data_IF_613254983593
#
_entry.id   IF_613254983593
#
_cell.length_a   1.000
_cell.length_b   1.000
_cell.length_c   1.000
_cell.angle_alpha   90.00
_cell.angle_beta   90.00
_cell.angle_gamma   90.00
#
_symmetry.space_group_name_H-M   'P 1'
#
loop_
_entity.id
_entity.type
_entity.pdbx_description
1 polymer ?
#
# COMPACT_ATOMS: atom_id res chain seq x y z
N UNK A 1 -1.00 -5.23 -16.97
CA UNK A 1 -2.75 -5.24 -17.23
C UNK A 1 -3.25 -3.74 -16.36
N UNK A 2 -4.32 -3.31 -17.23
CA UNK A 2 -4.75 -2.03 -16.69
C UNK A 2 -6.74 -2.24 -17.01
N UNK A 3 -7.13 -2.35 -15.61
CA UNK A 3 -8.57 -2.52 -15.63
C UNK A 3 -9.12 -1.08 -14.78
N UNK A 4 -10.37 -0.69 -15.27
CA UNK A 4 -10.96 0.00 -14.96
C UNK A 4 -11.72 0.25 -13.59
N UNK A 5 -11.90 0.96 -12.54
CA UNK A 5 -12.91 0.41 -11.56
C UNK A 5 -14.45 1.07 -11.59
N UNK A 6 -15.13 -0.20 -11.08
CA UNK A 6 -16.69 0.30 -11.62
C UNK A 6 -17.57 0.71 -10.34
N UNK A 7 -16.46 0.81 -8.94
CA UNK A 7 -16.64 1.62 -7.74
C UNK A 7 -15.30 1.95 -6.85
N UNK A 8 -15.98 2.93 -6.10
CA UNK A 8 -15.48 2.71 -4.95
C UNK A 8 -16.17 3.39 -4.26
N UNK A 9 -15.99 2.77 -2.58
CA UNK A 9 -16.46 2.20 -1.11
C UNK A 9 -15.54 3.01 0.01
N UNK A 10 -15.38 4.25 0.27
CA UNK A 10 -14.80 4.58 1.35
C UNK A 10 -15.32 4.24 2.85
N UNK A 11 -14.54 3.50 3.76
CA UNK A 11 -15.23 3.21 4.93
C UNK A 11 -16.48 4.48 5.84
N UNK A 12 -17.72 3.73 6.17
CA UNK A 12 -18.49 4.84 6.27
C UNK A 12 -17.99 5.60 7.64
N UNK A 13 -16.86 6.12 8.25
CA UNK A 13 -16.49 6.83 9.56
C UNK A 13 -15.56 7.43 9.29
N UNK A 14 -14.92 7.18 7.74
CA UNK A 14 -14.11 8.31 7.22
C UNK A 14 -14.75 9.67 6.74
N UNK A 15 -13.90 10.59 7.59
CA UNK A 15 -14.30 12.16 7.57
C UNK A 15 -13.91 13.06 6.82
N UNK A 16 -12.94 12.48 6.16
CA UNK A 16 -11.63 13.29 5.09
C UNK A 16 -10.40 13.56 6.14
N UNK A 17 -10.39 13.17 7.09
CA UNK A 17 -9.76 12.86 8.05
C UNK A 17 -8.91 11.89 8.25
N UNK A 18 -7.50 11.58 8.19
CA UNK A 18 -6.92 10.15 8.07
C UNK A 18 -6.80 9.89 10.27
N UNK A 19 -7.42 9.96 10.38
CA UNK A 19 -7.51 9.65 12.31
C UNK A 19 -8.69 8.53 12.21
N UNK A 20 -9.29 8.18 11.53
CA UNK A 20 -10.63 7.25 11.63
C UNK A 20 -10.86 6.65 10.41
N UNK A 21 -10.86 5.48 10.11
CA UNK A 21 -11.55 4.67 8.86
C UNK A 21 -10.64 5.08 7.25
N UNK A 22 -9.31 5.17 7.60
CA UNK A 22 -8.62 5.43 6.58
C UNK A 22 -8.32 3.91 5.84
N UNK A 23 -9.21 3.72 5.15
CA UNK A 23 -9.28 2.54 4.13
C UNK A 23 -10.41 3.01 3.29
N UNK A 24 -10.67 2.29 2.05
CA UNK A 24 -11.47 2.07 1.11
C UNK A 24 -11.11 0.57 0.16
N UNK A 25 -12.54 0.42 -0.19
CA UNK A 25 -12.20 -0.77 -1.47
C UNK A 25 -12.43 -0.17 -2.64
N UNK A 26 -11.63 -0.41 -3.31
CA UNK A 26 -11.73 -0.13 -4.90
C UNK A 26 -12.56 -1.66 -5.90
N UNK A 27 -13.50 -1.21 -6.41
CA UNK A 27 -14.20 -2.86 -7.17
C UNK A 27 -13.71 -3.16 -8.74
N UNK A 28 -13.18 -3.24 -8.79
CA UNK A 28 -12.70 -3.71 -10.73
C UNK A 28 -13.83 -3.61 -11.52
N UNK A 29 -14.22 -3.22 -12.61
CA UNK A 29 -15.14 -3.45 -13.49
C UNK A 29 -15.05 -4.98 -14.07
N UNK A 30 -14.18 -5.66 -13.91
CA UNK A 30 -13.77 -6.87 -14.33
C UNK A 30 -12.64 -7.30 -13.63
N UNK A 31 -13.38 -8.83 -13.60
CA UNK A 31 -12.09 -9.62 -12.44
C UNK A 31 -10.91 -9.58 -13.27
N UNK A 32 -9.31 -9.74 -12.46
CA UNK A 32 -8.21 -10.06 -12.60
C UNK A 32 -8.06 -11.21 -12.72
N UNK A 33 -7.15 -12.31 -13.68
CA UNK A 33 -6.61 -13.54 -13.97
C UNK A 33 -5.40 -13.47 -12.60
N UNK A 34 -5.51 -14.46 -12.42
CA UNK A 34 -4.34 -14.63 -11.50
C UNK A 34 -3.12 -15.03 -11.85
N UNK A 35 -2.06 -14.98 -11.33
CA UNK A 35 -0.98 -15.94 -11.98
C UNK A 35 0.38 -15.70 -10.98
N UNK A 36 1.62 -15.84 -11.81
CA UNK A 36 2.92 -15.92 -11.55
C UNK A 36 3.45 -14.10 -10.87
N UNK A 37 2.38 -13.08 -11.43
CA UNK A 37 2.91 -11.75 -11.26
C UNK A 37 1.80 -11.23 -9.86
N UNK A 38 0.34 -11.84 -10.40
CA UNK A 38 -0.98 -11.23 -9.38
C UNK A 38 -1.28 -12.55 -8.63
N UNK A 39 -1.63 -12.35 -7.77
CA UNK A 39 -1.88 -12.78 -6.18
C UNK A 39 -2.64 -11.71 -5.18
N UNK A 40 -3.44 -12.32 -4.62
CA UNK A 40 -3.98 -11.96 -3.74
C UNK A 40 -3.31 -11.96 -2.56
N UNK A 41 -3.86 -11.11 -1.73
CA UNK A 41 -2.59 -11.26 -0.03
C UNK A 41 -3.98 -11.07 0.99
N UNK A 42 -3.23 -12.23 1.93
CA UNK A 42 -4.13 -12.41 3.06
C UNK A 42 -4.65 -11.30 4.17
N UNK A 43 -5.92 -11.57 4.24
CA UNK A 43 -6.05 -10.14 5.68
C UNK A 43 -5.52 -10.36 6.38
N UNK A 44 -5.18 -9.26 7.66
CA UNK A 44 -5.09 -10.24 8.97
C UNK A 44 -6.23 -10.59 9.65
N UNK A 45 -6.12 -11.20 10.84
CA UNK A 45 -6.86 -11.81 11.86
C UNK A 45 -7.02 -10.19 12.36
N UNK A 46 -8.43 -10.24 12.85
CA UNK A 46 -8.51 -9.20 13.87
C UNK A 46 -7.96 -9.25 15.28
N UNK A 47 -7.58 -10.54 15.66
CA UNK A 47 -6.76 -10.35 16.98
C UNK A 47 -5.23 -10.54 16.65
N UNK A 48 -4.83 -10.34 15.49
CA UNK A 48 -3.65 -10.62 15.13
C UNK A 48 -2.78 -9.21 16.36
N UNK A 49 -1.46 -9.32 17.06
CA UNK A 49 -1.28 -8.17 17.14
C UNK A 49 0.34 -8.18 16.77
N UNK A 50 1.14 -7.44 16.16
CA UNK A 50 2.11 -7.12 16.25
C UNK A 50 3.23 -6.71 17.30
N UNK A 51 3.99 -7.16 18.02
CA UNK A 51 4.57 -7.39 18.74
C UNK A 51 5.72 -6.31 18.54
N UNK A 52 6.42 -4.97 19.50
CA UNK A 52 7.42 -4.08 19.30
C UNK A 52 8.57 -4.60 18.51
N UNK A 53 8.94 -4.31 17.81
CA UNK A 53 10.63 -4.50 17.46
C UNK A 53 10.67 -5.58 16.39
N UNK A 54 9.22 -6.15 15.85
CA UNK A 54 8.84 -6.98 14.48
C UNK A 54 9.12 -6.32 13.28
N UNK A 55 10.35 -6.65 12.70
CA UNK A 55 10.75 -6.21 11.21
C UNK A 55 9.68 -6.09 10.44
N UNK A 56 9.26 -4.97 9.77
CA UNK A 56 8.09 -5.01 8.77
C UNK A 56 8.50 -4.87 7.44
N UNK A 57 7.82 -4.89 6.44
CA UNK A 57 8.31 -4.24 4.83
C UNK A 57 7.26 -3.16 4.47
N UNK A 58 7.62 -2.07 3.94
CA UNK A 58 6.59 -1.05 3.36
C UNK A 58 7.48 -0.86 1.51
N UNK A 59 6.31 -1.35 0.96
CA UNK A 59 6.59 -1.07 -0.79
C UNK A 59 5.94 0.03 -1.52
N UNK A 60 6.19 0.63 -2.19
CA UNK A 60 5.13 1.29 -3.21
C UNK A 60 5.96 2.15 -4.24
N UNK A 61 5.67 3.16 -4.70
CA UNK A 61 6.25 4.16 -5.74
C UNK A 61 6.28 5.15 -5.18
N UNK A 62 6.24 5.60 -3.84
CA UNK A 62 6.31 6.97 -3.51
C UNK A 62 7.69 7.99 -3.47
N UNK A 63 7.55 8.75 -3.13
CA UNK A 63 8.98 10.03 -2.98
C UNK A 63 10.17 9.35 -2.08
N UNK A 64 10.94 9.04 -2.93
CA UNK A 64 12.60 8.47 -2.05
C UNK A 64 13.40 9.38 -1.39
N UNK A 65 12.81 10.84 -1.35
CA UNK A 65 13.65 11.94 -0.64
C UNK A 65 12.52 12.42 0.09
N UNK A 66 12.89 13.01 0.75
CA UNK A 66 11.90 13.93 1.81
C UNK A 66 11.88 15.13 1.11
N UNK A 67 10.76 15.91 0.91
CA UNK A 67 10.57 17.40 0.05
C UNK A 67 10.63 17.33 -1.30
N UNK A 68 10.36 16.37 -2.10
CA UNK A 68 9.65 16.42 -3.55
C UNK A 68 10.74 16.78 -4.24
N UNK A 69 11.10 16.46 -5.80
CA UNK A 69 11.08 16.19 -6.95
C UNK A 69 12.14 14.98 -7.33
N UNK A 70 12.02 14.63 -8.53
CA UNK A 70 12.98 13.69 -9.23
C UNK A 70 12.11 13.34 -10.16
N UNK A 71 12.42 12.58 -11.22
CA UNK A 71 14.21 12.78 -11.96
C UNK A 71 14.75 13.31 -12.99
N UNK A 72 15.89 13.41 -13.85
CA UNK A 72 16.14 12.80 -15.17
C UNK A 72 17.23 11.83 -14.62
N UNK A 73 17.38 10.58 -14.58
CA UNK A 73 18.37 9.74 -14.71
C UNK A 73 19.42 9.51 -13.39
N UNK A 74 19.08 8.34 -13.03
CA UNK A 74 19.94 8.02 -11.47
C UNK A 74 19.91 6.79 -11.09
N UNK A 75 20.98 6.13 -11.23
CA UNK A 75 20.87 4.38 -11.11
C UNK A 75 20.11 3.89 -9.79
N UNK A 76 19.47 2.35 -10.08
CA UNK A 76 19.47 1.46 -8.91
C UNK A 76 20.32 0.58 -8.34
N UNK A 77 20.33 1.72 -7.36
CA UNK A 77 21.44 1.38 -5.95
C UNK A 77 21.45 1.78 -4.90
N UNK A 78 20.38 1.31 -4.35
CA UNK A 78 19.77 1.86 -2.85
C UNK A 78 19.56 0.13 -1.78
N UNK A 79 20.02 0.17 -0.98
CA UNK A 79 19.59 -1.23 0.14
C UNK A 79 18.38 -0.46 0.58
N UNK A 80 16.90 -1.52 0.60
CA UNK A 80 16.32 -1.31 1.31
C UNK A 80 16.03 -1.13 2.86
N UNK A 81 16.44 -0.37 3.40
CA UNK A 81 16.84 -0.17 4.64
C UNK A 81 15.37 -0.03 5.39
N UNK A 82 15.29 -0.77 5.84
CA UNK A 82 14.04 -1.12 6.78
C UNK A 82 13.34 0.43 7.64
N UNK A 83 12.43 1.16 7.78
CA UNK A 83 12.20 1.85 8.50
C UNK A 83 12.14 1.22 10.33
N UNK A 84 13.20 1.39 10.66
CA UNK A 84 13.17 1.29 12.33
C UNK A 84 12.23 2.22 12.77
N UNK A 85 10.80 1.96 12.95
CA UNK A 85 10.04 3.13 13.66
C UNK A 85 10.48 2.57 14.97
N UNK A 86 10.93 4.29 15.80
CA UNK A 86 10.72 4.40 16.97
C UNK A 86 9.75 4.14 17.95
#
# INVERSE_FOLDING_TARGET
VVVPLSRLLPHPSYAGEATSGDIALAQLARPVPFGPRVLPVCLPSPALRVPPGTRCVATGWGDVREGGEGPPGGDLGGDLGGVEGS
#
